data_IF_579270785498
#
_entry.id   IF_579270785498
#
_cell.length_a   1.000
_cell.length_b   1.000
_cell.length_c   1.000
_cell.angle_alpha   90.00
_cell.angle_beta   90.00
_cell.angle_gamma   90.00
#
_symmetry.space_group_name_H-M   'P 1'
#
loop_
_entity.id
_entity.type
_entity.pdbx_description
1 polymer ?
#
# COMPACT_ATOMS: atom_id res chain seq x y z
N UNK A 1 -9.60 0.33 -7.43
CA UNK A 1 -8.91 0.33 -6.60
C UNK A 1 -8.40 -0.75 -5.91
N UNK A 2 -7.34 -0.54 -5.12
CA UNK A 2 -6.38 -1.49 -4.87
C UNK A 2 -6.06 -1.37 -3.31
N UNK A 3 -5.26 -2.27 -2.36
CA UNK A 3 -4.75 -1.74 -1.23
C UNK A 3 -3.21 -2.98 -1.12
N UNK A 4 -1.97 -2.03 -0.11
CA UNK A 4 -1.47 -3.04 0.12
C UNK A 4 -1.06 -3.24 1.39
N UNK A 5 -1.24 -4.12 2.40
CA UNK A 5 -1.16 -4.70 3.51
C UNK A 5 0.44 -4.12 4.30
N UNK A 6 0.37 -3.76 5.56
CA UNK A 6 1.20 -3.39 5.94
C UNK A 6 2.04 -4.59 6.98
N UNK A 7 0.47 -5.30 7.66
CA UNK A 7 0.70 -6.28 8.39
C UNK A 7 -0.31 -7.32 8.34
N UNK A 8 0.31 -8.76 8.77
CA UNK A 8 -1.34 -9.53 8.94
C UNK A 8 -2.65 -8.77 9.30
N UNK A 9 -3.56 -8.92 7.83
CA UNK A 9 -5.07 -8.82 8.73
C UNK A 9 -5.69 -9.92 8.17
N UNK A 10 -5.80 -10.84 9.10
CA UNK A 10 -6.62 -12.08 8.39
C UNK A 10 -8.02 -12.17 8.44
N UNK A 11 -8.86 -10.99 9.55
CA UNK A 11 -10.00 -10.37 9.23
C UNK A 11 -10.33 -10.19 7.65
N UNK A 12 -9.50 -9.83 6.98
CA UNK A 12 -10.05 -9.14 5.74
C UNK A 12 -9.97 -10.36 4.39
N UNK A 13 -9.64 -11.87 4.93
CA UNK A 13 -9.39 -13.18 4.40
C UNK A 13 -10.85 -13.62 3.55
N UNK A 14 -11.17 -13.40 2.46
CA UNK A 14 -12.32 -13.99 1.63
C UNK A 14 -13.34 -12.43 1.49
N UNK A 15 -13.06 -11.83 1.62
CA UNK A 15 -13.49 -10.50 1.57
C UNK A 15 -12.79 -9.41 0.74
N UNK A 16 -11.76 -9.84 0.48
CA UNK A 16 -10.76 -8.88 -0.53
C UNK A 16 -10.04 -9.84 -0.72
N UNK A 17 -10.05 -9.50 -3.17
CA UNK A 17 -9.41 -10.62 -3.88
C UNK A 17 -7.70 -10.53 -3.37
N UNK A 18 -6.85 -11.30 -2.69
CA UNK A 18 -5.09 -11.12 -3.17
C UNK A 18 -4.98 -11.42 -4.48
N UNK A 19 -4.29 -10.30 -5.56
CA UNK A 19 -4.55 -10.88 -7.15
C UNK A 19 -2.38 -10.35 -6.88
N UNK A 20 -1.98 -10.01 -5.81
CA UNK A 20 -0.29 -9.83 -6.08
C UNK A 20 0.41 -9.52 -4.25
N UNK A 21 1.25 -9.40 -4.40
CA UNK A 21 2.50 -8.67 -3.51
C UNK A 21 3.88 -8.33 -3.82
N UNK A 22 4.11 -7.61 -2.74
CA UNK A 22 5.51 -6.65 -3.27
C UNK A 22 6.28 -7.64 -3.64
N UNK A 23 7.48 -7.95 -4.27
CA UNK A 23 8.26 -8.73 -4.48
C UNK A 23 10.00 -8.43 -3.66
N UNK A 24 10.12 -7.41 -3.87
CA UNK A 24 11.63 -7.40 -3.30
C UNK A 24 11.74 -6.32 -2.16
N UNK A 25 12.97 -6.64 -1.32
CA UNK A 25 12.52 -5.45 -0.25
C UNK A 25 12.44 -3.96 -0.26
N UNK A 26 13.47 -3.50 -1.52
CA UNK A 26 13.50 -2.52 -1.49
C UNK A 26 12.08 -1.61 -1.66
N UNK A 27 11.42 -2.25 -2.92
CA UNK A 27 9.58 -2.01 -3.07
C UNK A 27 8.94 -1.93 -1.55
N UNK A 28 9.21 -3.17 -0.73
CA UNK A 28 8.91 -3.41 0.63
C UNK A 28 8.91 -1.83 1.83
N UNK A 29 10.13 -1.45 1.29
CA UNK A 29 10.63 -0.37 2.22
C UNK A 29 10.37 1.24 2.42
N UNK A 30 9.68 1.12 0.57
CA UNK A 30 8.95 2.05 0.02
C UNK A 30 7.62 2.13 0.82
N UNK A 31 6.70 0.64 0.86
CA UNK A 31 5.61 0.78 1.06
C UNK A 31 5.14 0.90 2.51
N UNK A 32 6.47 0.48 3.18
CA UNK A 32 6.43 1.06 4.53
C UNK A 32 6.69 2.63 4.77
N UNK A 33 7.34 3.11 4.06
CA UNK A 33 7.65 4.27 4.44
C UNK A 33 6.10 5.31 3.64
N UNK A 34 5.71 5.28 2.83
CA UNK A 34 4.26 5.50 2.69
C UNK A 34 3.17 5.00 3.25
N UNK A 35 3.43 3.82 4.25
CA UNK A 35 2.37 3.90 5.40
C UNK A 35 2.73 4.54 6.83
N UNK A 36 3.61 5.40 6.53
CA UNK A 36 4.20 5.83 8.42
C UNK A 36 4.26 7.48 7.58
N UNK A 37 3.59 7.88 6.47
CA UNK A 37 3.65 9.37 6.48
C UNK A 37 2.60 9.88 7.31
N UNK A 38 2.61 11.56 7.09
CA UNK A 38 1.74 12.07 8.05
C UNK A 38 0.54 12.03 7.40
N UNK A 39 -0.62 12.07 8.20
CA UNK A 39 -1.89 11.59 8.03
C UNK A 39 -2.52 13.02 8.37
N UNK A 40 -4.12 13.61 7.64
CA UNK A 40 -5.13 14.59 8.19
C UNK A 40 -6.02 13.79 8.29
N UNK A 41 -6.70 14.26 8.30
CA UNK A 41 -8.42 13.99 8.81
C UNK A 41 -8.97 12.50 8.13
N UNK A 42 -9.30 11.74 8.29
CA UNK A 42 -9.86 10.37 7.35
C UNK A 42 -9.01 9.76 6.72
N UNK A 43 -7.59 9.56 7.45
CA UNK A 43 -6.34 8.99 7.53
C UNK A 43 -5.59 9.34 6.15
N UNK A 44 -6.19 10.79 5.27
CA UNK A 44 -5.83 11.04 4.00
C UNK A 44 -4.04 11.72 4.35
N UNK A 45 -2.94 11.09 3.16
CA UNK A 45 -2.16 11.72 3.85
C UNK A 45 -1.66 13.79 3.73
N UNK A 46 -1.25 14.05 4.51
CA UNK A 46 -0.77 15.76 4.36
C UNK A 46 -0.24 15.91 2.88
N UNK A 47 0.86 14.99 2.65
CA UNK A 47 1.67 15.66 1.35
C UNK A 47 1.62 14.58 0.54
N UNK A 48 0.78 14.79 -0.95
CA UNK A 48 0.45 13.98 -2.08
C UNK A 48 1.26 12.80 -2.07
N UNK A 49 0.63 11.56 -2.33
CA UNK A 49 1.85 10.18 -2.60
C UNK A 49 0.95 9.96 -3.84
N UNK A 50 1.60 9.80 -5.06
CA UNK A 50 0.84 9.93 -6.32
C UNK A 50 2.08 9.02 -7.08
N UNK A 51 1.18 8.07 -7.46
CA UNK A 51 1.50 6.86 -8.85
C UNK A 51 1.35 7.43 -9.89
N UNK A 52 3.00 8.10 -10.65
CA UNK A 52 3.13 8.76 -11.85
C UNK A 52 2.68 7.88 -13.41
N UNK A 53 2.74 6.80 -13.35
CA UNK A 53 3.43 5.57 -14.06
C UNK A 53 2.91 4.28 -13.39
N UNK A 54 2.38 3.35 -14.42
CA UNK A 54 2.36 1.79 -14.17
C UNK A 54 3.18 0.96 -14.80
N UNK A 55 3.78 -0.01 -15.53
CA UNK A 55 4.75 -0.73 -15.99
C UNK A 55 4.22 -1.93 -15.77
N UNK A 56 3.94 -2.74 -17.02
CA UNK A 56 3.27 -4.32 -16.80
C UNK A 56 4.55 -5.01 -17.79
N UNK A 57 5.31 -6.25 -17.25
CA UNK A 57 6.32 -6.77 -18.09
C UNK A 57 6.34 -8.22 -17.68
#
# INVERSE_FOLDING_TARGET
QFFITVVPTPHLNRRHTIFGEVADQSSRDVVDAISKVATGPADRPKDDVVINSVEIS
#
